data_IF_223485792077
#
_entry.id   IF_223485792077
#
_cell.length_a   1.000
_cell.length_b   1.000
_cell.length_c   1.000
_cell.angle_alpha   90.00
_cell.angle_beta   90.00
_cell.angle_gamma   90.00
#
_symmetry.space_group_name_H-M   'P 1'
#
loop_
_entity.id
_entity.type
_entity.pdbx_description
1 polymer ?
#
# COMPACT_ATOMS: atom_id res chain seq x y z
N UNK A 1 -1.47 -15.49 2.53
CA UNK A 1 -0.11 -14.90 1.89
C UNK A 1 0.63 -14.21 3.11
N UNK A 2 1.91 -13.67 2.53
CA UNK A 2 2.82 -13.13 3.48
C UNK A 2 3.74 -11.90 2.56
N UNK A 3 4.29 -11.51 3.14
CA UNK A 3 5.48 -10.51 2.60
C UNK A 3 6.30 -10.04 3.61
N UNK A 4 7.65 -10.00 2.57
CA UNK A 4 8.98 -9.79 3.26
C UNK A 4 9.16 -8.02 2.93
N UNK A 5 9.11 -7.20 4.32
CA UNK A 5 9.04 -5.76 3.96
C UNK A 5 10.99 -5.21 4.36
N UNK A 6 11.62 -4.49 3.59
CA UNK A 6 12.83 -3.86 4.28
C UNK A 6 12.00 -2.32 3.45
N UNK A 7 12.97 -1.65 4.95
CA UNK A 7 13.30 0.02 4.32
C UNK A 7 14.53 0.46 5.52
N UNK A 8 15.02 1.43 4.27
CA UNK A 8 15.98 2.39 4.35
C UNK A 8 15.68 3.30 5.00
N UNK A 9 15.48 4.25 6.51
CA UNK A 9 14.93 5.43 6.88
C UNK A 9 16.49 6.40 7.35
N UNK A 10 16.74 7.29 6.12
CA UNK A 10 17.49 8.29 6.90
C UNK A 10 16.75 9.86 6.98
N UNK A 11 17.14 10.13 8.43
CA UNK A 11 16.80 11.44 8.85
C UNK A 11 15.32 11.08 8.97
N UNK A 12 13.86 10.19 8.81
CA UNK A 12 13.23 10.37 8.95
C UNK A 12 12.24 10.15 7.86
N UNK A 13 13.27 9.65 6.77
CA UNK A 13 12.44 9.88 4.98
C UNK A 13 13.29 8.23 4.81
N UNK A 14 11.74 7.51 4.39
CA UNK A 14 12.28 6.25 3.35
C UNK A 14 13.17 6.41 2.25
N UNK A 15 14.88 6.36 2.24
CA UNK A 15 14.91 6.16 0.59
C UNK A 15 14.92 5.09 0.09
N UNK A 16 14.67 3.93 0.75
CA UNK A 16 15.12 2.55 0.13
C UNK A 16 13.95 1.96 0.64
N UNK A 17 12.55 1.40 -0.44
CA UNK A 17 11.63 0.40 0.51
C UNK A 17 11.65 -0.76 -0.49
N UNK A 18 11.51 -1.73 0.13
CA UNK A 18 11.14 -3.16 -0.56
C UNK A 18 10.52 -4.03 0.17
N UNK A 19 9.81 -4.90 -1.15
CA UNK A 19 8.09 -5.37 -0.90
C UNK A 19 8.17 -6.79 -1.44
N UNK A 20 9.53 -8.01 -0.92
CA UNK A 20 9.33 -9.89 -1.23
C UNK A 20 7.68 -9.81 -1.07
N UNK A 21 7.14 -10.22 -2.33
CA UNK A 21 5.23 -10.47 -2.13
C UNK A 21 5.65 -12.13 -2.89
N UNK A 22 6.01 -13.24 -2.56
CA UNK A 22 6.00 -14.22 -2.42
C UNK A 22 4.24 -14.71 -3.03
N UNK A 23 3.59 -15.46 -3.73
CA UNK A 23 2.44 -16.23 -4.45
C UNK A 23 1.99 -14.51 -4.76
N UNK A 24 2.31 -13.22 -5.11
CA UNK A 24 1.62 -11.99 -5.69
C UNK A 24 1.31 -12.09 -6.93
N UNK A 25 0.10 -12.48 -7.33
CA UNK A 25 -0.46 -12.57 -8.65
C UNK A 25 0.55 -13.11 -9.97
N UNK A 26 0.05 -14.56 -9.30
CA UNK A 26 0.94 -15.27 -10.61
C UNK A 26 0.84 -15.48 -11.74
N UNK A 27 -0.23 -15.32 -12.65
CA UNK A 27 -0.96 -14.38 -13.80
C UNK A 27 0.22 -13.54 -14.48
N UNK A 28 0.44 -12.50 -13.42
CA UNK A 28 1.29 -11.25 -14.19
C UNK A 28 2.39 -11.56 -13.84
N UNK A 29 3.02 -12.06 -12.87
CA UNK A 29 4.65 -12.28 -11.69
C UNK A 29 5.13 -13.40 -12.24
N UNK A 30 4.17 -14.42 -12.26
CA UNK A 30 4.76 -15.90 -12.08
C UNK A 30 4.79 -16.47 -10.76
N UNK A 31 4.84 -17.99 -10.90
CA UNK A 31 4.46 -18.63 -9.35
C UNK A 31 4.53 -18.39 -8.49
N UNK A 32 5.87 -17.63 -8.47
CA UNK A 32 6.90 -17.26 -7.10
C UNK A 32 6.38 -15.44 -6.99
N UNK A 33 5.61 -15.20 -7.42
CA UNK A 33 5.16 -13.47 -7.32
C UNK A 33 6.28 -12.56 -7.50
N UNK A 34 6.79 -11.60 -6.81
CA UNK A 34 7.41 -10.63 -7.08
C UNK A 34 8.86 -10.03 -6.12
N UNK A 35 9.43 -9.44 -6.58
CA UNK A 35 10.00 -8.13 -5.32
C UNK A 35 9.61 -6.72 -6.19
N UNK A 36 9.06 -5.96 -5.19
CA UNK A 36 8.72 -4.71 -5.28
C UNK A 36 9.72 -3.82 -4.85
N UNK A 37 10.33 -2.75 -5.72
CA UNK A 37 11.36 -1.96 -4.53
C UNK A 37 11.14 -0.29 -5.02
N UNK A 38 11.97 0.56 -4.72
CA UNK A 38 11.66 2.26 -5.11
C UNK A 38 12.88 2.78 -4.16
N UNK A 39 13.40 3.71 -4.74
CA UNK A 39 14.46 4.59 -4.55
C UNK A 39 14.00 5.72 -4.26
N UNK A 40 13.81 6.65 -3.22
CA UNK A 40 13.51 7.72 -3.29
C UNK A 40 13.83 8.60 -4.54
N UNK A 41 12.76 9.33 -5.63
CA UNK A 41 13.25 9.65 -6.50
C UNK A 41 13.75 9.20 -7.79
N UNK A 42 13.83 7.89 -7.72
CA UNK A 42 14.55 6.91 -8.54
C UNK A 42 13.20 6.07 -9.34
N UNK A 43 11.78 6.14 -9.15
CA UNK A 43 10.27 5.54 -9.47
C UNK A 43 10.72 4.16 -8.65
N UNK A 44 9.28 3.55 -8.70
CA UNK A 44 9.14 1.79 -8.51
C UNK A 44 9.01 1.10 -9.59
N UNK A 45 9.63 -0.36 -9.12
CA UNK A 45 9.76 -1.13 -9.70
C UNK A 45 9.77 -2.47 -9.10
N UNK A 46 9.20 -3.86 -10.11
CA UNK A 46 9.28 -5.00 -9.80
C UNK A 46 9.77 -5.74 -10.47
N UNK A 47 10.14 -6.95 -10.25
CA UNK A 47 10.63 -8.05 -10.80
C UNK A 47 10.48 -9.62 -10.66
N UNK A 48 10.23 -10.65 -10.97
CA UNK A 48 9.78 -12.08 -10.38
C UNK A 48 10.56 -12.26 -9.61
N UNK A 49 10.10 -13.31 -8.54
CA UNK A 49 11.22 -13.99 -7.74
C UNK A 49 11.53 -15.53 -8.73
N UNK A 50 12.60 -15.23 -8.79
CA UNK A 50 13.12 -16.48 -9.67
C UNK A 50 14.02 -17.78 -7.88
N UNK A 51 13.19 -18.70 -7.97
CA UNK A 51 13.94 -19.15 -6.73
C UNK A 51 15.48 -19.97 -7.75
N UNK A 52 16.66 -20.08 -6.33
CA UNK A 52 17.50 -20.62 -6.34
C UNK A 52 18.96 -19.96 -7.30
N UNK A 53 18.48 -18.95 -8.31
CA UNK A 53 18.97 -17.66 -8.58
C UNK A 53 20.00 -16.49 -8.25
N UNK A 54 21.27 -16.98 -7.64
CA UNK A 54 21.59 -15.51 -6.64
C UNK A 54 21.46 -14.84 -7.76
N UNK A 55 21.16 -13.56 -7.04
CA UNK A 55 20.52 -12.14 -7.82
C UNK A 55 22.18 -11.17 -7.68
N UNK A 56 22.36 -11.75 -9.00
CA UNK A 56 23.70 -10.57 -9.09
C UNK A 56 23.23 -8.56 -8.96
N UNK A 57 24.19 -7.86 -9.04
CA UNK A 57 23.55 -6.33 -9.36
C UNK A 57 22.52 -6.63 -10.59
N UNK A 58 23.34 -6.69 -11.46
CA UNK A 58 22.85 -6.58 -12.61
C UNK A 58 21.43 -7.52 -13.53
N UNK A 59 21.10 -8.42 -12.43
CA UNK A 59 20.29 -9.69 -13.39
C UNK A 59 18.75 -9.51 -12.52
N UNK A 60 18.41 -8.39 -12.18
CA UNK A 60 16.98 -8.06 -11.76
C UNK A 60 15.89 -8.01 -13.35
N UNK A 61 15.69 -8.67 -13.87
CA UNK A 61 14.32 -8.73 -15.17
C UNK A 61 13.49 -7.39 -14.34
N UNK A 62 14.16 -6.48 -13.84
CA UNK A 62 12.87 -5.47 -12.92
C UNK A 62 12.21 -4.40 -14.56
N UNK A 63 10.90 -4.34 -13.86
CA UNK A 63 10.21 -3.50 -15.09
C UNK A 63 9.17 -2.06 -14.71
N UNK A 64 9.68 -0.78 -14.94
CA UNK A 64 9.10 -0.14 -14.13
C UNK A 64 7.79 -0.15 -13.78
N UNK A 65 6.92 0.39 -12.57
CA UNK A 65 5.62 0.07 -12.21
C UNK A 65 5.23 1.47 -11.92
N UNK A 66 3.84 1.23 -11.84
CA UNK A 66 2.76 2.66 -11.73
C UNK A 66 1.71 2.29 -11.21
N UNK A 67 1.05 3.13 -10.16
CA UNK A 67 -0.64 3.15 -10.26
C UNK A 67 -1.31 3.21 -11.29
N UNK A 68 -2.48 2.87 -11.06
CA UNK A 68 -3.52 2.78 -12.10
C UNK A 68 -3.87 4.03 -12.39
N UNK A 69 -4.35 4.43 -13.43
CA UNK A 69 -4.69 5.94 -13.72
C UNK A 69 -6.47 5.86 -13.34
N UNK A 70 -6.88 5.35 -13.03
CA UNK A 70 -8.72 5.50 -12.34
C UNK A 70 -8.98 6.96 -11.69
N UNK A 71 -9.58 7.81 -12.11
CA UNK A 71 -9.90 9.83 -11.22
C UNK A 71 -11.64 8.97 -10.98
N UNK A 72 -12.34 8.16 -11.33
CA UNK A 72 -13.63 7.73 -11.23
C UNK A 72 -13.62 7.00 -10.10
N UNK A 73 -14.54 7.26 -8.60
CA UNK A 73 -14.40 6.80 -7.55
C UNK A 73 -14.75 4.88 -7.90
N UNK A 74 -15.76 5.31 -8.94
CA UNK A 74 -17.47 3.93 -9.23
C UNK A 74 -16.31 3.19 -9.76
N UNK A 75 -15.04 3.24 -10.89
CA UNK A 75 -14.13 2.32 -11.59
C UNK A 75 -13.06 1.91 -10.66
N UNK A 76 -13.17 2.38 -9.02
CA UNK A 76 -12.28 1.95 -8.47
C UNK A 76 -11.78 1.00 -7.99
N UNK A 77 -10.92 -0.25 -7.60
CA UNK A 77 -10.99 -1.10 -6.78
C UNK A 77 -10.16 -1.09 -5.80
N UNK A 78 -11.07 -1.60 -3.86
CA UNK A 78 -11.00 -1.60 -2.99
C UNK A 78 -9.80 -2.89 -2.51
N UNK A 79 -8.81 -2.49 -1.77
CA UNK A 79 -7.91 -3.68 -1.47
C UNK A 79 -8.12 -3.55 0.57
N UNK A 80 -8.40 -5.03 0.73
CA UNK A 80 -8.95 -5.17 2.10
C UNK A 80 -8.24 -6.32 2.92
N UNK A 81 -8.01 -6.84 3.82
CA UNK A 81 -7.51 -8.33 4.35
C UNK A 81 -8.76 -9.06 4.45
N UNK A 82 -7.68 -9.62 3.88
CA UNK A 82 -8.89 -11.38 3.75
C UNK A 82 -9.57 -11.79 5.58
N UNK A 83 -8.65 -11.75 6.33
CA UNK A 83 -9.20 -11.85 7.67
C UNK A 83 -9.87 -10.29 8.32
N UNK A 84 -11.22 -10.33 8.59
CA UNK A 84 -11.63 -9.89 9.64
C UNK A 84 -11.24 -9.13 10.42
N UNK A 85 -10.46 -9.86 11.20
CA UNK A 85 -10.17 -8.78 12.73
C UNK A 85 -8.69 -8.06 11.94
N UNK A 86 -8.39 -7.95 10.84
CA UNK A 86 -7.36 -7.13 10.16
C UNK A 86 -8.11 -5.77 9.43
N UNK A 87 -9.20 -5.81 9.45
CA UNK A 87 -10.30 -4.61 8.18
C UNK A 87 -11.58 -5.00 9.21
N UNK A 88 -11.95 -3.66 9.23
CA UNK A 88 -13.35 -3.12 9.48
C UNK A 88 -14.11 -3.38 8.23
N UNK A 89 -14.63 -4.68 7.85
CA UNK A 89 -15.52 -4.66 6.45
C UNK A 89 -16.69 -3.81 6.41
N UNK A 90 -17.48 -3.55 7.75
CA UNK A 90 -18.72 -2.64 7.53
C UNK A 90 -18.05 -1.05 7.34
N UNK A 91 -17.25 -0.97 7.74
CA UNK A 91 -16.83 0.66 7.54
C UNK A 91 -16.35 0.90 6.00
N UNK A 92 -15.41 -0.35 5.65
CA UNK A 92 -14.77 0.01 4.45
C UNK A 92 -16.21 -0.10 3.27
N UNK A 93 -17.10 -0.99 3.50
CA UNK A 93 -18.27 -0.74 2.79
C UNK A 93 -19.25 0.28 2.83
N UNK A 94 -19.03 0.96 4.01
CA UNK A 94 -19.74 2.37 4.04
C UNK A 94 -19.52 3.33 3.20
N UNK A 95 -17.94 3.21 3.31
CA UNK A 95 -16.98 3.71 2.34
C UNK A 95 -17.33 3.88 1.01
N UNK A 96 -16.90 2.26 0.34
CA UNK A 96 -17.25 1.97 -0.75
C UNK A 96 -18.88 3.18 -1.40
N UNK A 97 -19.93 2.56 -0.65
CA UNK A 97 -21.39 2.87 -0.56
C UNK A 97 -21.01 4.42 -0.95
N UNK A 98 -20.65 5.17 0.04
CA UNK A 98 -20.36 6.43 -0.38
C UNK A 98 -19.71 7.24 -1.58
N UNK A 99 -18.78 6.43 -1.89
CA UNK A 99 -17.90 7.05 -3.14
C UNK A 99 -18.52 6.43 -4.26
N UNK A 100 -19.21 5.13 -4.27
CA UNK A 100 -20.08 4.70 -5.41
C UNK A 100 -19.24 3.56 -5.64
N UNK A 101 -18.33 3.18 -5.28
CA UNK A 101 -17.83 1.94 -5.41
C UNK A 101 -18.42 0.35 -5.64
N UNK A 102 -19.03 0.37 -6.80
CA UNK A 102 -19.23 -1.53 -6.90
C UNK A 102 -18.82 -2.41 -6.76
N UNK A 103 -17.29 -2.15 -7.84
CA UNK A 103 -16.43 -3.25 -7.94
C UNK A 103 -16.15 -4.48 -6.64
N UNK A 104 -15.98 -5.47 -6.64
CA UNK A 104 -15.71 -6.24 -5.58
C UNK A 104 -14.06 -5.96 -4.74
N UNK A 105 -13.61 -5.77 -3.63
CA UNK A 105 -12.71 -5.43 -3.15
C UNK A 105 -11.52 -7.10 -3.34
N UNK A 106 -10.55 -6.35 -3.70
CA UNK A 106 -9.70 -7.25 -3.89
C UNK A 106 -8.73 -7.71 -2.60
N UNK A 107 -9.11 -8.73 -2.16
CA UNK A 107 -8.37 -9.71 -0.92
C UNK A 107 -6.96 -10.27 -0.69
N UNK A 108 -6.76 -9.54 0.29
CA UNK A 108 -4.91 -9.55 -0.20
C UNK A 108 -4.33 -9.32 1.74
N UNK A 109 -3.71 -10.23 1.96
CA UNK A 109 -3.06 -10.23 3.59
C UNK A 109 -1.83 -9.58 3.38
N UNK A 110 -1.32 -9.16 4.62
CA UNK A 110 0.04 -8.62 4.31
C UNK A 110 0.43 -6.88 3.57
N UNK A 111 1.33 -6.59 3.94
CA UNK A 111 1.95 -5.72 3.36
C UNK A 111 1.70 -5.30 1.47
N UNK A 112 1.82 -6.82 0.97
CA UNK A 112 1.22 -7.17 -0.45
C UNK A 112 0.09 -6.52 -0.60
N UNK A 113 -0.40 -5.61 0.08
CA UNK A 113 -1.80 -4.44 -0.59
C UNK A 113 -0.82 -3.17 -0.75
N UNK A 114 0.04 -2.90 -0.75
CA UNK A 114 0.99 -1.76 -1.23
C UNK A 114 1.51 -1.91 -1.84
N UNK A 115 1.63 -3.31 -2.62
CA UNK A 115 2.61 -3.94 -3.67
C UNK A 115 1.14 -4.02 -4.75
N UNK A 116 -0.10 -4.10 -4.44
CA UNK A 116 -1.16 -3.90 -5.41
C UNK A 116 -1.65 -2.53 -5.87
N UNK A 117 -1.51 -1.39 -4.77
CA UNK A 117 -1.59 -0.31 -5.21
C UNK A 117 -0.54 0.33 -6.36
N UNK A 118 0.74 -0.05 -5.71
CA UNK A 118 1.60 0.33 -6.64
C UNK A 118 1.96 -0.31 -8.30
N UNK A 119 1.16 -1.36 -8.50
CA UNK A 119 1.56 -2.13 -9.67
C UNK A 119 -0.17 -1.98 -10.42
N UNK A 120 -1.17 -0.96 -9.46
CA UNK A 120 -1.89 -0.85 -10.49
C UNK A 120 -3.17 -2.00 -10.11
N UNK A 121 -3.12 -2.81 -9.92
CA UNK A 121 -3.89 -3.92 -8.89
C UNK A 121 -5.37 -3.63 -8.38
N UNK A 122 -5.00 -2.76 -7.11
CA UNK A 122 -5.96 -1.82 -6.57
C UNK A 122 -5.79 -0.35 -6.60
N UNK A 123 -7.13 0.31 -6.15
CA UNK A 123 -6.58 1.94 -6.61
C UNK A 123 -6.60 2.45 -5.15
N UNK A 124 -7.01 1.84 -4.10
CA UNK A 124 -7.18 2.41 -2.76
C UNK A 124 -6.98 1.12 -1.83
N UNK A 125 -6.23 1.04 -0.62
CA UNK A 125 -6.19 0.86 0.47
C UNK A 125 -6.38 1.39 1.38
N UNK A 126 -7.28 0.78 2.30
CA UNK A 126 -7.42 1.74 3.49
C UNK A 126 -6.66 0.79 4.74
N UNK A 127 -6.17 1.45 6.19
CA UNK A 127 -5.97 0.54 7.31
C UNK A 127 -6.33 1.37 8.42
N UNK A 128 -7.72 0.92 8.90
CA UNK A 128 -8.72 1.56 9.96
C UNK A 128 -7.82 0.90 11.57
N UNK A 129 -7.70 2.19 12.39
CA UNK A 129 -7.16 1.89 13.62
C UNK A 129 -7.46 1.10 14.67
N UNK A 130 -7.18 0.01 15.13
CA UNK A 130 -7.65 -0.50 16.00
C UNK A 130 -8.58 -0.35 17.22
N UNK A 131 -8.30 0.39 17.59
CA UNK A 131 -8.88 1.61 18.93
C UNK A 131 -8.16 2.72 19.01
N UNK A 132 -8.58 3.68 19.56
CA UNK A 132 -8.07 5.71 20.00
C UNK A 132 -6.69 5.74 20.44
N UNK A 133 -5.91 4.05 21.33
CA UNK A 133 -4.84 4.04 21.59
C UNK A 133 -3.87 3.13 20.70
N UNK A 134 -4.33 2.45 19.80
CA UNK A 134 -3.33 2.52 19.10
C UNK A 134 -2.64 2.75 18.15
N UNK A 135 -1.05 1.99 17.51
CA UNK A 135 -0.47 2.94 16.65
C UNK A 135 0.37 2.33 16.28
N UNK A 136 0.32 2.46 14.70
CA UNK A 136 0.88 1.75 13.55
C UNK A 136 2.09 1.31 13.48
N UNK A 137 3.13 0.66 13.53
CA UNK A 137 4.40 0.44 13.54
C UNK A 137 5.21 0.61 12.34
N UNK A 138 6.19 1.32 12.42
CA UNK A 138 6.97 2.03 11.06
C UNK A 138 7.31 0.74 10.21
N UNK A 139 7.35 -0.61 10.62
CA UNK A 139 8.08 -1.63 9.36
C UNK A 139 7.04 -2.27 9.30
N UNK A 140 5.37 -1.49 9.56
CA UNK A 140 4.38 -2.25 8.33
C UNK A 140 3.71 -0.92 7.35
N UNK A 141 4.11 -0.32 7.63
CA UNK A 141 4.42 1.12 6.18
C UNK A 141 5.51 1.49 5.81
N UNK A 142 6.86 1.65 6.36
CA UNK A 142 7.90 2.12 5.73
C UNK A 142 7.95 1.40 4.26
N UNK A 143 8.15 0.26 3.86
CA UNK A 143 8.52 -0.14 2.68
C UNK A 143 7.75 0.35 1.37
N UNK A 144 6.36 -0.08 2.08
CA UNK A 144 4.78 -0.08 1.05
C UNK A 144 4.77 1.37 1.04
N UNK A 145 4.62 2.43 2.00
CA UNK A 145 4.92 3.67 1.57
C UNK A 145 5.65 4.00 0.39
N UNK A 146 7.21 4.00 0.89
CA UNK A 146 7.85 4.22 -0.81
C UNK A 146 7.45 3.67 -2.00
N UNK A 147 7.15 2.15 -1.98
CA UNK A 147 7.18 2.21 -3.29
C UNK A 147 5.82 2.73 -3.64
N UNK A 148 4.66 2.79 -2.92
CA UNK A 148 3.63 3.66 -3.57
C UNK A 148 3.55 5.08 -4.36
N UNK A 149 4.05 5.51 -3.15
CA UNK A 149 4.70 6.81 -3.40
C UNK A 149 5.83 7.12 -4.71
N UNK A 150 6.74 6.19 -4.97
CA UNK A 150 7.26 5.96 -5.98
C UNK A 150 6.83 5.81 -6.99
N UNK A 151 5.99 5.05 -7.25
CA UNK A 151 4.84 4.50 -8.21
C UNK A 151 4.52 5.48 -8.86
N UNK A 152 4.04 6.85 -8.20
CA UNK A 152 2.86 7.86 -8.61
C UNK A 152 2.17 8.24 -7.60
N UNK A 153 1.65 6.83 -6.70
CA UNK A 153 0.74 7.10 -5.56
C UNK A 153 0.55 8.13 -4.37
N UNK A 154 -0.27 8.06 -3.45
CA UNK A 154 -0.20 8.82 -2.36
C UNK A 154 -0.58 8.28 -0.87
N UNK A 155 0.16 8.40 0.10
CA UNK A 155 0.26 7.40 1.23
C UNK A 155 0.18 8.70 2.27
N UNK A 156 -0.79 8.37 2.84
CA UNK A 156 -1.34 9.52 4.09
C UNK A 156 -2.02 9.06 5.29
N UNK A 157 -2.29 9.63 6.66
CA UNK A 157 -2.71 9.34 7.23
C UNK A 157 -4.24 9.60 7.08
N UNK A 158 -5.33 9.51 8.22
CA UNK A 158 -6.33 10.23 8.49
C UNK A 158 -6.97 11.74 8.20
N UNK A 159 -5.65 12.41 8.56
CA UNK A 159 -5.76 13.33 8.31
C UNK A 159 -5.65 14.03 7.59
N UNK A 160 -4.82 12.96 6.41
CA UNK A 160 -4.26 14.18 5.10
C UNK A 160 -2.64 14.23 4.96
N UNK A 161 -2.00 14.14 6.17
CA UNK A 161 -0.74 14.15 6.63
C UNK A 161 0.27 13.23 6.20
N UNK A 162 1.60 13.11 5.70
CA UNK A 162 2.45 12.32 4.91
C UNK A 162 2.90 11.69 6.51
N UNK A 163 3.04 10.16 6.02
CA UNK A 163 3.76 9.66 7.38
C UNK A 163 4.92 10.13 7.39
N UNK A 164 5.58 10.17 8.97
CA UNK A 164 6.65 10.12 9.59
C UNK A 164 7.28 9.68 10.01
N UNK A 165 8.57 9.18 9.65
CA UNK A 165 9.53 7.81 10.24
C UNK A 165 10.22 8.40 11.56
N UNK A 166 9.91 9.43 12.52
CA UNK A 166 10.88 9.85 12.68
C UNK A 166 10.88 9.85 14.57
N UNK A 167 9.36 9.35 14.66
CA UNK A 167 9.32 9.17 16.17
C UNK A 167 9.41 7.93 16.65
N UNK A 168 10.39 6.96 16.43
CA UNK A 168 11.15 5.57 16.64
C UNK A 168 10.50 4.29 15.86
N UNK A 169 9.76 3.67 17.16
CA UNK A 169 9.25 2.25 16.56
C UNK A 169 7.71 2.55 16.25
N UNK A 170 7.22 3.44 16.13
CA UNK A 170 5.36 3.94 15.98
C UNK A 170 5.09 5.01 15.86
N UNK A 171 4.30 5.22 14.73
CA UNK A 171 3.36 6.44 13.88
C UNK A 171 2.64 6.78 15.45
N UNK A 172 3.39 7.33 16.06
CA UNK A 172 2.33 8.36 16.89
C UNK A 172 1.87 9.37 16.37
N UNK A 173 2.25 10.11 16.15
CA UNK A 173 0.99 11.53 15.56
C UNK A 173 0.03 11.01 14.25
N UNK A 174 0.20 10.17 13.82
CA UNK A 174 -0.89 9.49 13.07
C UNK A 174 -1.87 8.24 12.99
N UNK A 175 -3.14 8.76 12.98
CA UNK A 175 -4.22 7.73 12.65
C UNK A 175 -4.73 6.93 11.52
N UNK A 176 -4.69 5.63 11.41
CA UNK A 176 -4.74 5.06 10.35
C UNK A 176 -4.30 5.10 9.33
N UNK A 177 -4.41 4.55 8.63
CA UNK A 177 -3.78 4.73 6.55
C UNK A 177 -4.19 4.32 5.53
N UNK A 178 -3.93 5.22 4.85
CA UNK A 178 -4.99 5.62 3.42
C UNK A 178 -3.64 6.10 2.47
N UNK A 179 -3.49 4.84 1.60
CA UNK A 179 -2.45 4.66 0.43
C UNK A 179 -3.88 4.48 -1.09
N UNK A 180 -3.56 5.43 -1.88
CA UNK A 180 -4.39 5.54 -3.24
C UNK A 180 -3.15 5.56 -4.30
N UNK A 181 -4.19 5.78 -5.56
CA UNK A 181 -3.41 5.48 -6.97
C UNK A 181 -3.20 7.66 -7.18
N UNK A 182 -3.54 8.11 -5.72
CA UNK A 182 -3.03 9.56 -6.07
C UNK A 182 -4.40 10.50 -6.26
N UNK A 183 -4.83 9.70 -7.26
CA UNK A 183 -6.16 10.96 -7.89
C UNK A 183 -7.57 10.84 -7.33
N UNK A 184 -7.30 9.69 -6.77
CA UNK A 184 -9.20 9.36 -5.78
C UNK A 184 -8.58 9.87 -4.23
N UNK A 185 -7.06 10.59 -4.23
CA UNK A 185 -6.66 10.21 -2.60
C UNK A 185 -7.75 11.38 -1.64
N UNK A 186 -8.41 12.34 -2.70
CA UNK A 186 -8.84 13.54 -1.49
C UNK A 186 -10.37 13.36 -1.12
N UNK A 187 -10.88 12.54 -2.18
CA UNK A 187 -12.21 12.00 -2.67
C UNK A 187 -12.30 10.77 -1.50
N UNK A 188 -11.34 10.24 -1.42
CA UNK A 188 -11.48 9.10 -0.31
C UNK A 188 -11.20 9.32 0.99
N UNK A 189 -10.37 10.22 1.12
CA UNK A 189 -10.04 11.00 2.57
C UNK A 189 -11.18 11.58 3.23
N UNK A 190 -12.19 12.12 2.39
CA UNK A 190 -13.46 13.17 2.54
C UNK A 190 -14.45 12.04 3.28
N UNK A 191 -14.44 11.19 2.23
CA UNK A 191 -15.56 9.98 2.90
C UNK A 191 -14.99 9.38 3.97
N UNK A 192 -13.95 9.01 4.14
CA UNK A 192 -13.16 8.34 5.23
C UNK A 192 -13.66 9.48 6.58
N UNK A 193 -13.44 10.57 6.70
CA UNK A 193 -13.40 11.64 7.53
C UNK A 193 -15.19 11.87 7.86
N UNK A 194 -15.80 11.53 6.83
CA UNK A 194 -17.50 11.68 6.89
C UNK A 194 -18.12 10.43 7.97
N UNK A 195 -17.04 9.38 7.62
CA UNK A 195 -17.22 7.91 7.98
C UNK A 195 -17.06 7.64 9.42
N UNK A 196 -15.72 7.83 9.40
CA UNK A 196 -15.04 7.62 10.43
C UNK A 196 -15.29 8.62 11.59
N UNK A 197 -15.38 8.57 13.19
CA UNK A 197 -14.82 9.49 14.04
C UNK A 197 -13.25 9.23 14.02
N UNK A 198 -12.99 10.35 13.77
CA UNK A 198 -11.30 10.66 13.84
C UNK A 198 -10.44 11.44 15.35
#
# INVERSE_FOLDING_TARGET
>A
QYAVALALIEAGRVVLGVLGCPNFNPEKWGANGAIFYAVAGGGAFAAPIEPGTPVGRNDLNAKPIRVDGTNRPEAARFCESVESAHSDHEVHRRICDRLGILASPCRIDSQAKYAAIASGEASIYLRLPRSSAYREKIWDHAAGAAVVTEAGGRVTDFSGSPLGFTEGRTLKSHRGILATNGRLHDGVLSAIQSTVAI
#
